data_IF_304609688732
#
_entry.id   IF_304609688732
#
_cell.length_a   1.000
_cell.length_b   1.000
_cell.length_c   1.000
_cell.angle_alpha   90.00
_cell.angle_beta   90.00
_cell.angle_gamma   90.00
#
_symmetry.space_group_name_H-M   'P 1'
#
loop_
_entity.id
_entity.type
_entity.pdbx_description
1 polymer ?
#
# COMPACT_ATOMS: atom_id res chain seq x y z
N UNK A 1 -14.56 -8.83 14.91
CA UNK A 1 -15.02 -9.25 16.07
C UNK A 1 -14.91 -7.41 17.41
N UNK A 2 -15.55 -7.04 17.24
CA UNK A 2 -15.26 -5.06 17.73
C UNK A 2 -14.78 -5.95 19.50
N UNK A 3 -13.69 -4.70 19.84
CA UNK A 3 -13.06 -5.16 20.62
C UNK A 3 -13.45 -4.59 21.81
N UNK A 4 -14.34 -3.73 22.07
CA UNK A 4 -15.03 -3.00 23.57
C UNK A 4 -16.23 -4.80 23.94
N UNK A 5 -16.40 -5.67 23.27
CA UNK A 5 -16.58 -6.80 23.62
C UNK A 5 -15.37 -7.60 24.44
N UNK A 6 -16.38 -7.82 26.14
CA UNK A 6 -15.14 -8.37 26.79
C UNK A 6 -14.40 -9.55 26.45
N UNK A 7 -15.03 -10.87 25.51
CA UNK A 7 -14.13 -11.58 24.75
C UNK A 7 -13.18 -11.27 24.05
N UNK A 8 -13.23 -9.74 23.17
CA UNK A 8 -12.47 -9.87 22.22
C UNK A 8 -11.23 -8.81 23.01
N UNK A 9 -11.64 -8.21 24.09
CA UNK A 9 -10.60 -7.06 24.71
C UNK A 9 -9.96 -8.15 25.40
N UNK A 10 -10.43 -9.38 26.08
CA UNK A 10 -9.58 -10.37 26.84
C UNK A 10 -8.18 -10.98 25.91
N UNK A 11 -8.94 -11.50 24.63
CA UNK A 11 -7.80 -12.50 23.63
C UNK A 11 -7.08 -11.17 23.57
N UNK A 12 -7.33 -9.79 22.98
CA UNK A 12 -5.88 -9.02 22.49
C UNK A 12 -5.03 -8.92 24.04
N UNK A 13 -5.25 -9.05 25.01
CA UNK A 13 -4.79 -8.42 26.14
C UNK A 13 -3.58 -9.60 26.30
N UNK A 14 -3.96 -11.04 25.68
CA UNK A 14 -3.06 -11.92 25.74
C UNK A 14 -1.86 -12.43 24.39
N UNK A 15 -2.37 -10.93 23.52
CA UNK A 15 -1.58 -11.28 22.45
C UNK A 15 -0.85 -10.09 22.25
N UNK A 16 -1.03 -8.71 23.13
CA UNK A 16 0.16 -7.80 23.41
C UNK A 16 1.59 -7.86 23.67
N UNK A 17 1.88 -8.83 24.51
CA UNK A 17 3.30 -9.45 24.46
C UNK A 17 3.78 -9.82 23.25
N UNK A 18 3.08 -10.50 22.45
CA UNK A 18 3.41 -10.80 20.92
C UNK A 18 3.42 -9.33 20.40
N UNK A 19 2.68 -8.35 20.08
CA UNK A 19 2.19 -7.30 19.81
C UNK A 19 3.84 -6.58 19.72
N UNK A 20 4.36 -6.45 21.11
CA UNK A 20 5.44 -5.58 21.82
C UNK A 20 6.89 -5.83 21.34
N UNK A 21 6.90 -7.29 21.64
CA UNK A 21 7.73 -8.26 21.01
C UNK A 21 8.18 -7.92 19.56
N UNK A 22 7.05 -8.52 18.41
CA UNK A 22 7.19 -8.58 17.15
C UNK A 22 6.93 -7.24 16.22
N UNK A 23 6.11 -6.73 17.26
CA UNK A 23 5.93 -5.50 16.15
C UNK A 23 6.40 -3.90 16.99
N UNK A 24 7.97 -3.96 16.18
CA UNK A 24 8.39 -2.73 16.71
C UNK A 24 7.82 -1.44 16.86
N UNK A 25 7.71 -0.90 17.61
CA UNK A 25 7.18 0.59 17.60
C UNK A 25 5.66 0.41 18.13
N UNK A 26 5.23 -0.17 17.94
CA UNK A 26 3.45 -0.75 19.07
C UNK A 26 3.55 -0.22 20.16
N UNK A 27 2.31 0.49 20.06
CA UNK A 27 1.45 0.27 21.30
C UNK A 27 0.52 -0.23 21.60
N UNK A 28 -0.10 -0.95 23.13
CA UNK A 28 -1.08 -1.58 22.95
C UNK A 28 -2.32 -0.50 22.49
N UNK A 29 -3.67 -1.14 21.88
CA UNK A 29 -4.58 -0.53 21.50
C UNK A 29 -5.39 -0.46 22.96
N UNK A 30 -6.29 0.78 23.37
CA UNK A 30 -7.39 0.69 24.00
C UNK A 30 -8.73 -0.74 23.34
N UNK A 31 -8.60 -1.24 24.78
CA UNK A 31 -9.51 -2.12 24.35
C UNK A 31 -11.08 -1.98 24.67
N UNK A 32 -11.17 -0.52 25.20
CA UNK A 32 -12.35 0.41 25.74
C UNK A 32 -13.15 0.73 24.34
N UNK A 33 -12.53 1.14 23.72
CA UNK A 33 -12.49 2.46 22.58
C UNK A 33 -13.41 1.12 22.02
N UNK A 34 -15.04 1.74 21.21
CA UNK A 34 -15.94 0.48 20.24
C UNK A 34 -15.01 0.70 19.13
N UNK A 35 -14.41 1.82 18.87
CA UNK A 35 -13.78 1.99 17.75
C UNK A 35 -13.45 0.72 16.83
N UNK A 36 -12.28 0.50 17.45
CA UNK A 36 -11.54 -1.15 17.48
C UNK A 36 -11.96 -2.42 17.18
N UNK A 37 -11.68 -2.73 16.15
CA UNK A 37 -11.90 -3.96 15.43
C UNK A 37 -10.80 -5.24 15.39
N UNK A 38 -11.05 -6.41 16.17
CA UNK A 38 -9.85 -7.42 15.67
C UNK A 38 -10.50 -8.84 15.07
N UNK A 39 -9.91 -8.94 13.95
CA UNK A 39 -9.88 -9.94 13.14
C UNK A 39 -9.04 -11.38 13.07
N UNK A 40 -9.09 -12.00 13.82
CA UNK A 40 -7.72 -13.52 14.28
C UNK A 40 -8.41 -14.25 12.85
N UNK A 41 -7.23 -14.89 12.30
CA UNK A 41 -6.93 -15.79 11.54
C UNK A 41 -6.59 -17.13 11.87
N UNK A 42 -7.76 -18.03 12.23
CA UNK A 42 -8.19 -19.28 12.91
C UNK A 42 -7.91 -20.92 12.00
N UNK A 43 -6.79 -21.63 11.67
CA UNK A 43 -6.84 -22.87 11.29
C UNK A 43 -7.75 -23.88 12.38
N UNK A 44 -8.98 -24.28 11.56
CA UNK A 44 -9.68 -25.60 12.16
C UNK A 44 -9.13 -26.73 11.53
N UNK A 45 -8.63 -27.50 12.54
CA UNK A 45 -8.41 -29.06 12.71
C UNK A 45 -9.12 -29.69 13.32
N UNK A 46 -10.19 -30.65 12.19
CA UNK A 46 -10.31 -31.75 13.14
C UNK A 46 -10.08 -32.70 13.07
N UNK A 47 -9.56 -33.52 14.00
CA UNK A 47 -8.94 -34.92 14.96
C UNK A 47 -9.60 -35.67 14.39
N UNK A 48 -9.14 -36.97 14.04
CA UNK A 48 -9.48 -38.53 13.92
C UNK A 48 -10.67 -39.05 14.76
N UNK A 49 -10.56 -38.63 16.03
CA UNK A 49 -11.98 -38.63 16.84
C UNK A 49 -13.38 -37.67 16.63
N UNK A 50 -12.94 -36.46 15.67
CA UNK A 50 -14.04 -36.05 15.62
C UNK A 50 -13.83 -34.53 16.37
N UNK A 51 -12.94 -34.75 17.14
CA UNK A 51 -12.58 -32.81 18.10
C UNK A 51 -12.16 -31.98 16.78
N UNK A 52 -12.62 -31.04 17.59
CA UNK A 52 -12.10 -29.44 16.70
C UNK A 52 -11.20 -28.70 16.99
N UNK A 53 -9.58 -28.84 16.91
CA UNK A 53 -8.96 -28.00 17.89
C UNK A 53 -8.80 -26.97 16.66
N UNK A 54 -8.33 -25.64 17.57
CA UNK A 54 -8.49 -24.31 16.76
C UNK A 54 -7.30 -23.45 17.11
N UNK A 55 -6.39 -23.29 16.01
CA UNK A 55 -4.75 -22.98 16.24
C UNK A 55 -5.23 -21.28 15.64
N UNK A 56 -4.56 -20.56 16.48
CA UNK A 56 -4.10 -19.16 15.93
C UNK A 56 -3.27 -18.89 15.15
N UNK A 57 -3.24 -18.07 13.79
CA UNK A 57 -1.83 -18.40 12.94
C UNK A 57 -1.77 -16.78 12.69
N UNK A 58 -2.48 -16.06 13.24
CA UNK A 58 -2.32 -14.51 13.21
C UNK A 58 -3.75 -13.58 13.59
N UNK A 59 -3.22 -12.51 13.18
CA UNK A 59 -4.18 -11.40 13.76
C UNK A 59 -4.30 -9.69 12.89
N UNK A 60 -5.07 -9.24 12.94
CA UNK A 60 -5.24 -7.90 12.68
C UNK A 60 -6.08 -7.06 13.62
N UNK A 61 -5.49 -5.97 14.06
CA UNK A 61 -6.69 -5.05 14.12
C UNK A 61 -6.35 -3.42 13.67
N UNK A 62 -7.72 -3.00 13.58
CA UNK A 62 -8.37 -2.03 12.48
C UNK A 62 -9.05 -0.56 13.25
N UNK A 63 -8.89 0.29 13.20
CA UNK A 63 -9.75 1.29 13.40
C UNK A 63 -10.83 1.79 12.71
N UNK A 64 -11.87 1.98 13.14
CA UNK A 64 -13.01 3.12 12.84
C UNK A 64 -13.08 4.48 12.83
N UNK A 65 -12.01 5.27 11.90
CA UNK A 65 -12.21 6.68 11.58
C UNK A 65 -13.75 7.14 11.18
N UNK A 66 -14.22 8.18 11.88
CA UNK A 66 -15.04 8.95 10.68
C UNK A 66 -14.86 9.33 9.27
N UNK A 67 -15.44 9.31 8.39
CA UNK A 67 -14.94 10.25 7.22
C UNK A 67 -16.14 11.24 7.17
N UNK A 68 -16.39 12.49 7.25
CA UNK A 68 -16.96 13.40 6.78
C UNK A 68 -17.56 13.92 5.26
N UNK A 69 -18.85 13.18 5.41
CA UNK A 69 -19.59 13.58 5.60
C UNK A 69 -20.41 12.94 7.05
N UNK A 70 -20.55 11.84 6.20
CA UNK A 70 -21.49 10.19 6.43
C UNK A 70 -20.72 8.79 6.72
N UNK A 71 -19.81 8.74 6.29
CA UNK A 71 -18.63 7.69 5.85
C UNK A 71 -17.67 7.35 6.89
N UNK A 72 -17.20 6.11 6.62
CA UNK A 72 -15.83 5.91 7.84
C UNK A 72 -14.89 5.31 6.98
N UNK A 73 -14.18 5.67 7.61
CA UNK A 73 -12.18 4.92 6.84
C UNK A 73 -11.98 3.95 7.37
N UNK A 74 -11.42 2.67 7.10
CA UNK A 74 -10.97 1.61 8.09
C UNK A 74 -9.25 2.40 7.91
N UNK A 75 -8.64 2.17 8.74
CA UNK A 75 -7.24 2.35 9.00
C UNK A 75 -6.63 0.79 9.94
N UNK A 76 -5.91 0.18 9.22
CA UNK A 76 -5.05 -1.12 9.60
C UNK A 76 -4.01 -0.26 10.39
N UNK A 77 -3.90 -0.58 11.75
CA UNK A 77 -2.83 -0.43 12.71
C UNK A 77 -1.84 -1.62 13.33
N UNK A 78 -2.39 -2.55 13.78
CA UNK A 78 -1.53 -3.81 13.78
C UNK A 78 -2.31 -5.12 12.79
N UNK A 79 -1.07 -5.58 12.47
CA UNK A 79 -0.96 -7.00 11.71
C UNK A 79 -0.09 -8.15 12.13
N UNK A 80 -0.44 -8.86 12.54
CA UNK A 80 0.79 -10.52 12.78
C UNK A 80 0.43 -11.31 12.16
N UNK A 81 1.34 -11.98 11.82
CA UNK A 81 1.52 -13.06 11.23
C UNK A 81 1.86 -13.78 12.22
N UNK A 82 1.88 -15.10 13.45
CA UNK A 82 2.95 -15.73 13.89
C UNK A 82 3.88 -16.41 13.36
N UNK A 83 5.42 -16.03 14.52
CA UNK A 83 6.11 -16.92 13.49
C UNK A 83 6.74 -17.98 12.33
N UNK A 84 5.79 -18.97 13.48
CA UNK A 84 5.90 -20.39 12.70
C UNK A 84 5.10 -20.74 11.43
N UNK A 85 4.02 -19.50 11.16
CA UNK A 85 3.07 -19.54 10.19
C UNK A 85 3.34 -17.92 9.17
N UNK A 86 4.62 -17.46 9.20
CA UNK A 86 4.54 -16.41 8.42
C UNK A 86 5.75 -17.03 6.80
N UNK A 87 5.51 -16.45 6.19
CA UNK A 87 6.20 -16.85 4.65
C UNK A 87 5.16 -17.75 3.92
N UNK A 88 3.85 -18.49 4.25
CA UNK A 88 3.08 -18.98 3.72
C UNK A 88 1.41 -18.51 3.21
N UNK A 89 1.85 -17.36 2.84
CA UNK A 89 0.90 -16.53 2.34
C UNK A 89 -0.10 -15.82 2.88
N UNK A 90 -0.20 -16.15 4.48
CA UNK A 90 -1.23 -15.55 5.22
C UNK A 90 -1.52 -14.33 5.23
N UNK A 91 0.03 -13.85 5.14
CA UNK A 91 -0.51 -12.07 5.59
C UNK A 91 -1.22 -11.21 4.56
N UNK A 92 -0.97 -12.10 3.20
CA UNK A 92 -1.68 -11.36 1.52
C UNK A 92 -3.05 -11.75 1.98
N UNK A 93 -3.45 -12.94 2.38
CA UNK A 93 -4.97 -13.59 2.44
C UNK A 93 -5.87 -12.39 4.08
N UNK A 94 -5.11 -12.37 5.14
CA UNK A 94 -5.55 -11.26 5.78
C UNK A 94 -5.55 -9.45 5.45
N UNK A 95 -4.36 -9.06 4.40
CA UNK A 95 -5.23 -8.02 3.40
C UNK A 95 -6.46 -8.12 2.69
N UNK A 96 -6.14 -9.67 1.46
CA UNK A 96 -7.36 -9.82 0.87
C UNK A 96 -8.70 -9.62 1.53
N UNK A 97 -8.88 -10.28 2.82
CA UNK A 97 -9.97 -10.38 3.56
C UNK A 97 -9.90 -9.27 4.12
N UNK A 98 -9.84 -8.11 4.21
CA UNK A 98 -9.84 -7.22 4.53
C UNK A 98 -10.10 -6.20 4.46
N UNK A 99 -9.99 -5.97 2.96
CA UNK A 99 -11.00 -4.98 1.41
C UNK A 99 -11.99 -5.67 0.81
N UNK A 100 -12.11 -7.09 1.27
CA UNK A 100 -13.00 -7.54 0.97
C UNK A 100 -14.30 -6.84 2.07
N UNK A 101 -14.18 -7.19 3.44
CA UNK A 101 -14.69 -6.05 4.08
C UNK A 101 -15.32 -4.65 4.20
N UNK A 102 -13.79 -4.17 3.76
CA UNK A 102 -14.35 -2.78 3.27
C UNK A 102 -14.50 -2.19 2.35
N UNK A 103 -14.86 -3.59 0.91
CA UNK A 103 -15.69 -2.97 -0.29
C UNK A 103 -17.80 -3.25 0.48
N UNK A 104 -17.80 -4.80 1.74
CA UNK A 104 -18.92 -5.17 1.76
C UNK A 104 -19.38 -4.18 2.35
N UNK A 105 -19.15 -2.80 3.34
CA UNK A 105 -18.76 -1.95 4.05
C UNK A 105 -19.34 -0.91 3.74
N UNK A 106 -18.95 -0.91 2.16
CA UNK A 106 -19.15 0.76 1.76
C UNK A 106 -18.09 1.51 2.39
N UNK A 107 -16.97 1.59 3.10
CA UNK A 107 -16.45 2.61 3.67
C UNK A 107 -15.75 3.32 2.40
N UNK A 108 -15.31 3.82 3.19
CA UNK A 108 -14.40 5.69 2.30
C UNK A 108 -13.10 4.89 1.03
N UNK A 109 -12.37 3.97 1.92
CA UNK A 109 -10.99 3.51 1.83
C UNK A 109 -10.33 3.01 3.20
N UNK A 110 -9.42 2.36 2.66
CA UNK A 110 -8.47 1.13 3.48
C UNK A 110 -7.24 1.79 3.37
N UNK A 111 -6.70 2.44 4.92
CA UNK A 111 -5.84 3.15 4.93
C UNK A 111 -4.79 2.16 6.00
N UNK A 112 -3.20 2.81 6.08
CA UNK A 112 -2.46 1.91 6.95
C UNK A 112 -1.58 2.88 8.00
N UNK A 113 -1.36 2.30 8.97
CA UNK A 113 -0.71 2.78 10.32
C UNK A 113 0.76 2.80 9.97
N UNK A 114 1.96 3.94 9.57
CA UNK A 114 2.72 3.74 9.56
C UNK A 114 3.30 2.13 8.68
N UNK A 115 3.06 2.08 7.30
CA UNK A 115 3.34 0.70 6.90
C UNK A 115 4.95 0.17 6.65
N UNK A 116 5.43 -0.91 7.53
CA UNK A 116 6.57 -1.27 7.31
C UNK A 116 7.24 -1.60 5.70
N UNK A 117 8.17 -1.21 5.32
CA UNK A 117 8.42 -1.66 3.91
C UNK A 117 8.10 -3.21 3.62
N UNK A 118 8.45 -3.84 4.60
CA UNK A 118 8.06 -5.20 4.04
C UNK A 118 6.24 -5.78 4.23
N UNK A 119 5.70 -5.18 4.86
CA UNK A 119 4.51 -5.18 4.90
C UNK A 119 3.90 -4.61 3.14
N UNK A 120 4.60 -3.55 3.37
CA UNK A 120 4.36 -2.28 1.81
C UNK A 120 4.32 -3.40 0.48
N UNK A 121 5.86 -4.08 0.42
CA UNK A 121 5.77 -5.15 -0.09
C UNK A 121 4.86 -5.99 -0.36
N UNK A 122 3.76 -6.51 0.78
CA UNK A 122 2.79 -7.44 0.72
C UNK A 122 1.76 -7.10 -0.24
N UNK A 123 1.02 -5.99 0.83
CA UNK A 123 -0.14 -4.85 0.55
C UNK A 123 0.48 -4.64 -1.56
N UNK A 124 1.44 -3.87 -1.98
CA UNK A 124 1.93 -4.06 -2.95
C UNK A 124 1.51 -5.00 -3.77
N UNK A 125 1.66 -5.82 -3.63
CA UNK A 125 1.59 -7.56 -4.22
C UNK A 125 -0.42 -7.71 -4.78
N UNK A 126 -0.81 -7.64 -2.84
CA UNK A 126 -2.32 -7.61 -3.29
C UNK A 126 -2.53 -6.84 -4.20
N UNK A 127 -2.21 -5.55 -4.33
CA UNK A 127 -2.91 -4.42 -4.86
C UNK A 127 -3.16 -4.39 -6.42
N UNK A 128 -1.63 -4.64 -6.98
CA UNK A 128 -1.73 -4.98 -8.25
C UNK A 128 -2.24 -6.58 -8.87
N UNK A 129 -2.50 -7.18 -8.10
CA UNK A 129 -3.56 -8.22 -8.30
C UNK A 129 -4.99 -7.70 -8.84
N UNK A 130 -5.13 -6.76 -7.89
CA UNK A 130 -6.83 -6.48 -7.99
C UNK A 130 -6.52 -5.60 -8.86
N UNK A 131 -5.70 -4.17 -9.03
CA UNK A 131 -5.70 -3.71 -10.15
C UNK A 131 -5.43 -3.60 -12.09
N UNK A 132 -4.76 -5.06 -12.11
CA UNK A 132 -4.66 -6.07 -12.94
C UNK A 132 -5.87 -6.59 -13.50
N UNK A 133 -6.98 -6.32 -13.00
CA UNK A 133 -8.31 -6.68 -13.30
C UNK A 133 -9.10 -6.17 -13.32
N UNK A 134 -8.76 -4.79 -13.47
CA UNK A 134 -9.63 -3.29 -13.68
C UNK A 134 -9.89 -2.61 -14.40
N UNK A 135 -10.16 -2.68 -15.02
CA UNK A 135 -10.69 -2.44 -16.73
C UNK A 135 -10.00 -0.85 -16.81
N UNK A 136 -10.86 0.38 -15.95
CA UNK A 136 -10.54 1.21 -16.39
C UNK A 136 -8.64 1.82 -16.28
N UNK A 137 -8.11 0.91 -15.26
CA UNK A 137 -7.11 1.24 -14.97
C UNK A 137 -6.63 0.36 -15.61
N UNK A 138 -6.46 -0.83 -16.49
CA UNK A 138 -5.68 -0.95 -17.72
C UNK A 138 -5.95 -0.36 -18.56
N UNK A 139 -6.90 0.38 -19.36
CA UNK A 139 -6.51 1.64 -20.18
C UNK A 139 -6.19 2.84 -19.93
N UNK A 140 -6.22 2.99 -18.89
CA UNK A 140 -5.06 4.10 -18.57
C UNK A 140 -3.93 3.79 -19.03
N UNK A 141 -3.32 2.46 -17.95
CA UNK A 141 -2.08 2.12 -18.10
C UNK A 141 -1.49 1.97 -19.94
N UNK A 142 -2.34 1.27 -20.68
CA UNK A 142 -1.79 1.24 -21.94
C UNK A 142 -1.99 2.31 -22.58
N UNK A 143 -2.62 3.68 -21.85
CA UNK A 143 -2.57 4.95 -22.79
C UNK A 143 -0.72 5.83 -22.38
N UNK A 144 -0.42 5.31 -21.28
CA UNK A 144 0.10 5.82 -20.66
C UNK A 144 1.95 5.38 -21.18
N UNK A 145 1.57 4.12 -21.32
CA UNK A 145 2.66 3.38 -21.42
C UNK A 145 2.80 3.81 -23.46
N UNK A 146 1.52 3.29 -24.28
CA UNK A 146 2.24 4.00 -25.35
C UNK A 146 2.80 5.16 -25.56
N UNK A 147 2.37 6.51 -24.90
CA UNK A 147 2.93 7.79 -25.09
C UNK A 147 4.47 7.62 -24.74
N UNK A 148 4.69 6.69 -23.36
CA UNK A 148 6.08 6.82 -23.17
C UNK A 148 7.24 5.71 -24.37
N UNK A 149 6.58 4.53 -25.04
CA UNK A 149 7.24 4.26 -26.19
C UNK A 149 6.95 5.17 -27.47
N UNK A 150 6.03 5.96 -27.60
CA UNK A 150 6.38 7.11 -28.49
C UNK A 150 7.54 8.66 -28.61
N UNK A 151 8.61 8.12 -27.71
CA UNK A 151 9.75 8.79 -27.14
C UNK A 151 9.81 10.41 -27.10
N UNK A 152 8.13 11.06 -26.98
CA UNK A 152 8.37 12.39 -27.08
C UNK A 152 9.37 13.24 -25.41
N UNK A 153 9.69 12.81 -24.84
CA UNK A 153 10.23 13.33 -23.47
C UNK A 153 11.75 13.97 -24.00
N UNK A 154 12.23 14.03 -24.39
CA UNK A 154 13.58 14.61 -25.44
C UNK A 154 13.30 16.18 -25.60
N UNK A 155 12.42 16.70 -25.66
CA UNK A 155 11.96 18.28 -25.98
C UNK A 155 11.43 19.01 -25.37
N UNK A 156 10.22 18.33 -23.98
CA UNK A 156 9.70 19.29 -23.17
C UNK A 156 10.73 19.58 -21.54
N UNK A 157 10.10 20.82 -21.30
CA UNK A 157 11.33 21.58 -20.42
C UNK A 157 10.77 21.05 -19.13
N UNK A 158 9.73 20.08 -18.83
CA UNK A 158 9.09 19.78 -17.69
C UNK A 158 9.01 18.06 -17.87
N UNK A 159 9.87 17.00 -17.21
CA UNK A 159 9.70 15.95 -17.31
C UNK A 159 7.79 15.35 -16.57
N UNK A 160 7.25 15.10 -17.66
CA UNK A 160 5.64 14.73 -17.72
C UNK A 160 5.74 13.85 -15.73
N UNK A 161 5.29 14.56 -14.56
CA UNK A 161 5.02 13.36 -13.86
C UNK A 161 3.74 12.34 -14.35
N UNK A 162 4.33 11.22 -14.76
CA UNK A 162 2.83 10.06 -14.87
C UNK A 162 2.08 9.60 -13.85
N UNK A 163 1.19 10.37 -13.56
CA UNK A 163 0.47 10.45 -12.68
C UNK A 163 -0.63 9.55 -13.13
N UNK A 164 -1.53 8.81 -12.30
CA UNK A 164 -2.88 8.71 -13.19
C UNK A 164 -4.04 9.12 -13.11
N UNK A 165 -5.08 9.24 -14.14
CA UNK A 165 -6.08 10.28 -14.53
C UNK A 165 -6.55 9.98 -13.04
N UNK A 166 -7.12 11.00 -12.88
CA UNK A 166 -8.10 11.40 -11.50
C UNK A 166 -9.14 10.62 -11.43
N UNK A 167 -9.96 10.27 -12.92
CA UNK A 167 -10.75 9.78 -12.71
C UNK A 167 -10.36 7.85 -12.27
N UNK A 168 -9.41 7.59 -12.71
CA UNK A 168 -8.64 6.30 -12.50
C UNK A 168 -8.73 6.23 -10.93
N UNK A 169 -8.12 7.64 -10.29
CA UNK A 169 -7.72 7.66 -9.26
C UNK A 169 -9.37 7.29 -8.06
N UNK A 170 -10.38 7.88 -8.69
CA UNK A 170 -11.43 7.68 -8.09
C UNK A 170 -12.21 6.34 -8.29
N UNK A 171 -12.19 5.60 -9.33
CA UNK A 171 -12.70 4.55 -9.34
C UNK A 171 -11.71 3.65 -8.79
N UNK A 172 -11.03 3.36 -8.66
CA UNK A 172 -10.10 2.63 -7.69
C UNK A 172 -10.21 2.83 -6.33
N UNK A 173 -10.36 4.19 -5.58
CA UNK A 173 -10.73 4.70 -4.66
C UNK A 173 -12.61 4.12 -4.06
N UNK A 174 -13.00 4.21 -5.09
CA UNK A 174 -14.23 3.63 -4.68
C UNK A 174 -14.56 2.24 -4.90
N UNK A 175 -14.10 1.76 -5.94
CA UNK A 175 -14.03 0.06 -6.49
C UNK A 175 -13.66 -0.74 -5.45
N UNK A 176 -12.20 -0.33 -5.21
CA UNK A 176 -11.31 -1.09 -4.76
C UNK A 176 -11.01 -0.62 -3.21
N UNK A 177 -11.05 0.48 -2.93
CA UNK A 177 -11.05 0.62 -1.56
C UNK A 177 -9.53 1.24 -1.57
N UNK A 178 -9.02 1.08 -2.21
CA UNK A 178 -7.24 1.15 -2.26
C UNK A 178 -7.32 3.42 -1.85
N UNK A 179 -6.36 3.15 -1.09
CA UNK A 179 -5.87 4.62 -0.76
C UNK A 179 -5.27 5.63 -2.21
N UNK A 180 -5.19 6.85 -2.26
CA UNK A 180 -4.46 7.36 -3.75
C UNK A 180 -3.06 7.33 -3.32
N UNK A 181 -2.84 7.52 -1.82
CA UNK A 181 -0.67 6.78 -1.77
C UNK A 181 -0.51 5.72 -2.42
N UNK A 182 -1.11 4.60 -2.27
CA UNK A 182 -1.08 2.91 -2.20
C UNK A 182 -0.68 2.82 -3.67
N UNK A 183 -1.97 4.01 -4.33
CA UNK A 183 -2.86 3.02 -5.91
C UNK A 183 -1.13 3.95 -6.78
N UNK A 184 -0.95 5.26 -6.00
CA UNK A 184 0.56 5.97 -6.66
C UNK A 184 1.55 5.10 -6.77
N UNK A 185 2.14 3.92 -5.65
CA UNK A 185 3.12 3.40 -5.63
C UNK A 185 2.96 2.25 -6.43
N UNK A 186 1.57 1.29 -6.46
CA UNK A 186 1.05 0.57 -7.78
C UNK A 186 1.16 0.90 -9.40
N UNK A 187 0.93 2.36 -9.39
CA UNK A 187 0.95 2.72 -10.45
C UNK A 187 2.65 2.49 -11.31
N UNK A 188 3.47 2.73 -10.77
CA UNK A 188 4.44 2.75 -11.42
C UNK A 188 4.77 1.22 -11.39
N UNK A 189 4.29 0.78 -10.47
CA UNK A 189 4.73 -1.17 -10.74
C UNK A 189 3.83 -1.77 -12.38
N UNK A 190 2.72 -0.78 -12.52
CA UNK A 190 1.63 -1.55 -13.81
C UNK A 190 2.32 -0.55 -14.86
N UNK A 191 3.15 0.80 -14.75
CA UNK A 191 3.91 1.46 -15.87
C UNK A 191 5.01 0.57 -16.38
N UNK A 192 5.55 -0.35 -15.24
CA UNK A 192 6.80 -0.80 -15.42
C UNK A 192 6.24 -2.04 -16.19
N UNK A 193 5.38 -3.13 -15.46
CA UNK A 193 5.02 -3.77 -16.13
C UNK A 193 4.39 -3.85 -17.56
N UNK A 194 3.82 -3.03 -17.74
CA UNK A 194 3.25 -2.64 -19.15
C UNK A 194 4.63 -2.42 -20.43
N UNK A 195 5.57 -1.93 -19.96
CA UNK A 195 6.90 -1.35 -20.49
C UNK A 195 7.65 -2.98 -21.57
N UNK A 196 7.15 -4.26 -20.85
CA UNK A 196 7.63 -5.23 -20.98
C UNK A 196 9.09 -5.10 -21.07
N UNK A 197 9.92 -4.81 -20.01
CA UNK A 197 11.24 -4.69 -20.04
C UNK A 197 12.31 -3.93 -20.93
N UNK A 198 11.85 -3.52 -21.83
CA UNK A 198 12.76 -3.01 -22.95
C UNK A 198 13.71 -2.09 -22.46
N UNK A 199 14.92 -2.61 -22.70
CA UNK A 199 16.16 -1.46 -22.37
C UNK A 199 15.97 0.11 -22.78
N UNK A 200 15.26 0.32 -24.05
CA UNK A 200 15.15 1.76 -24.51
C UNK A 200 14.32 2.25 -23.53
N UNK A 201 13.34 1.83 -22.97
CA UNK A 201 12.38 2.22 -22.47
C UNK A 201 12.90 3.20 -21.04
N UNK A 202 13.80 2.31 -20.37
CA UNK A 202 14.33 1.79 -18.68
C UNK A 202 14.75 3.04 -18.05
N UNK A 203 15.94 3.84 -19.27
CA UNK A 203 16.10 5.58 -19.21
C UNK A 203 15.25 6.04 -18.53
N UNK A 204 13.93 6.18 -19.12
CA UNK A 204 12.77 7.04 -19.63
C UNK A 204 11.72 6.92 -18.55
N UNK A 205 11.82 5.32 -17.90
CA UNK A 205 11.24 5.25 -16.46
C UNK A 205 11.82 5.24 -15.42
N UNK A 206 13.34 5.35 -15.50
CA UNK A 206 13.74 5.55 -14.54
C UNK A 206 14.19 7.21 -13.95
N UNK A 207 14.03 8.20 -14.60
CA UNK A 207 13.85 9.66 -14.81
C UNK A 207 12.47 9.63 -14.26
N UNK A 208 11.52 9.20 -14.43
CA UNK A 208 10.34 9.60 -14.08
C UNK A 208 9.96 8.96 -12.71
N UNK A 209 10.80 8.39 -12.01
CA UNK A 209 10.97 8.16 -10.82
C UNK A 209 11.84 8.46 -10.30
N UNK A 210 12.79 9.26 -10.65
CA UNK A 210 13.80 10.50 -10.04
C UNK A 210 12.96 11.43 -9.73
N UNK A 211 12.07 12.01 -10.79
CA UNK A 211 11.44 13.20 -10.79
C UNK A 211 10.12 13.14 -10.00
N UNK A 212 9.83 11.90 -9.32
CA UNK A 212 8.80 11.64 -8.21
C UNK A 212 9.49 11.35 -7.13
N UNK A 213 10.53 10.90 -6.60
CA UNK A 213 11.39 10.85 -5.29
C UNK A 213 11.73 12.51 -5.25
N UNK A 214 12.34 13.29 -6.31
CA UNK A 214 12.24 14.54 -6.19
C UNK A 214 11.35 15.30 -5.67
N UNK A 215 10.51 15.13 -5.96
CA UNK A 215 9.40 15.99 -5.68
C UNK A 215 8.39 15.65 -4.17
N UNK A 216 8.68 14.38 -3.99
CA UNK A 216 8.45 14.10 -2.24
C UNK A 216 9.24 14.57 -1.59
N UNK A 217 10.73 14.64 -1.85
CA UNK A 217 11.55 15.00 -0.70
C UNK A 217 11.85 16.82 -0.50
N UNK A 218 12.10 17.12 -2.25
CA UNK A 218 11.86 18.56 -1.89
C UNK A 218 10.55 19.58 -2.07
N UNK A 219 9.86 18.71 -2.06
CA UNK A 219 8.01 19.33 -2.41
C UNK A 219 8.31 19.96 -3.57
N UNK A 220 6.86 20.09 -4.42
CA UNK A 220 6.38 20.00 -5.52
C UNK A 220 6.64 21.43 -6.50
N UNK A 221 7.66 22.46 -5.41
CA UNK A 221 7.99 23.55 -5.65
C UNK A 221 9.56 23.65 -4.99
N UNK A 222 10.53 23.33 -5.54
CA UNK A 222 12.27 23.53 -5.25
C UNK A 222 12.71 24.55 -5.95
N UNK A 223 11.56 25.39 -6.47
CA UNK A 223 11.68 26.94 -6.89
C UNK A 223 11.10 27.69 -6.15
N UNK A 224 11.38 27.81 -4.59
CA UNK A 224 10.94 28.49 -3.80
C UNK A 224 11.24 29.43 -3.85
N UNK A 225 10.96 30.43 -4.79
CA UNK A 225 11.50 31.67 -5.25
C UNK A 225 10.29 32.63 -4.38
N UNK A 226 10.58 32.90 -3.15
CA UNK A 226 9.44 34.07 -2.57
C UNK A 226 8.91 33.64 -0.64
N UNK A 227 9.04 32.34 -0.65
CA UNK A 227 8.62 32.46 1.03
C UNK A 227 10.05 32.68 1.82
N UNK A 228 8.98 33.89 2.29
CA UNK A 228 10.31 34.42 3.47
C UNK A 228 9.90 34.17 4.49
N UNK A 229 10.38 33.74 5.85
CA UNK A 229 10.02 34.09 7.39
C UNK A 229 10.73 34.61 7.70
N UNK A 230 9.81 36.16 8.26
CA UNK A 230 10.69 37.60 8.89
C UNK A 230 10.06 37.20 10.50
N UNK A 231 11.08 37.15 11.60
CA UNK A 231 10.82 37.09 12.63
C UNK A 231 9.98 38.63 13.16
N UNK A 232 9.04 38.61 13.47
CA UNK A 232 8.16 40.02 13.81
C UNK A 232 8.63 39.83 15.61
N UNK A 233 9.55 40.99 15.94
CA UNK A 233 9.27 41.08 17.58
C UNK A 233 7.91 41.13 17.96
N UNK A 234 7.63 40.38 19.39
CA UNK A 234 6.51 40.37 20.13
C UNK A 234 6.61 40.66 21.34
N UNK A 235 6.43 41.42 21.98
CA UNK A 235 6.48 41.10 23.39
C UNK A 235 5.41 40.13 24.28
N UNK A 236 5.43 39.20 24.05
CA UNK A 236 4.82 38.04 24.60
C UNK A 236 6.53 37.25 24.73
N UNK A 237 6.51 36.32 23.34
CA UNK A 237 7.83 35.80 23.59
C UNK A 237 8.43 35.80 22.40
N UNK A 238 10.04 36.44 21.72
CA UNK A 238 10.53 36.52 20.75
C UNK A 238 10.94 35.69 20.17
N UNK A 239 11.14 34.12 20.42
CA UNK A 239 11.52 32.85 20.24
C UNK A 239 10.82 32.51 18.98
N UNK A 240 8.74 32.82 19.23
CA UNK A 240 8.10 32.46 18.66
C UNK A 240 6.98 32.99 17.55
N UNK A 241 7.58 34.08 17.23
CA UNK A 241 7.05 35.02 16.55
C UNK A 241 7.49 35.41 15.17
N UNK A 242 7.13 34.87 14.64
CA UNK A 242 7.45 34.76 13.08
C UNK A 242 6.51 34.63 11.84
N UNK A 243 6.78 35.71 10.94
CA UNK A 243 5.43 36.00 10.12
C UNK A 243 6.25 35.14 8.43
N UNK A 244 5.29 34.00 7.78
CA UNK A 244 5.69 33.85 6.51
C UNK A 244 4.86 34.03 5.15
N UNK A 245 5.67 34.89 4.63
CA UNK A 245 4.83 35.77 3.44
C UNK A 245 6.06 35.70 2.03
N UNK A 246 4.98 35.40 0.85
CA UNK A 246 5.25 35.22 -0.04
C UNK A 246 5.52 35.90 -0.71
N UNK A 247 6.90 36.69 -1.59
CA UNK A 247 6.85 37.63 -2.48
C UNK A 247 6.55 37.20 -3.61
N UNK A 248 5.63 38.30 -4.76
CA UNK A 248 5.54 37.59 -5.99
C UNK A 248 6.67 38.35 -6.87
N UNK A 249 7.63 38.49 -6.82
CA UNK A 249 8.63 39.02 -8.10
C UNK A 249 10.09 39.22 -7.86
N UNK A 250 10.81 38.07 -9.06
CA UNK A 250 11.41 37.08 -8.40
C UNK A 250 12.83 37.64 -8.94
N UNK A 251 13.63 37.99 -8.41
CA UNK A 251 14.97 37.85 -8.39
C UNK A 251 15.55 37.20 -7.63
N UNK A 252 16.49 36.42 -8.76
CA UNK A 252 16.89 35.09 -8.20
C UNK A 252 18.20 35.21 -7.60
N UNK A 253 18.36 35.60 -6.22
CA UNK A 253 20.00 35.97 -5.27
C UNK A 253 20.30 34.29 -5.60
N UNK A 254 21.87 34.29 -6.28
CA UNK A 254 22.74 33.80 -6.61
C UNK A 254 23.20 32.93 -5.10
N UNK A 255 23.01 31.84 -4.92
CA UNK A 255 23.91 30.95 -3.78
C UNK A 255 24.57 30.30 -4.09
N UNK A 256 25.35 30.07 -3.77
CA UNK A 256 26.93 29.17 -4.05
C UNK A 256 26.71 27.97 -4.24
N UNK A 257 27.14 26.91 -5.13
CA UNK A 257 27.59 25.50 -4.89
C UNK A 257 28.28 25.21 -3.65
N UNK A 258 27.77 24.25 -2.96
CA UNK A 258 28.33 23.92 -1.87
C UNK A 258 28.37 21.96 -1.87
N UNK A 259 29.39 21.81 -1.32
CA UNK A 259 29.59 20.19 -1.08
C UNK A 259 28.50 19.26 -0.82
N UNK A 260 27.80 20.23 -0.18
CA UNK A 260 26.46 19.47 0.73
C UNK A 260 25.45 19.06 -0.76
N UNK A 261 25.61 20.04 -1.53
CA UNK A 261 24.53 19.53 -2.45
C UNK A 261 24.83 18.06 -3.20
N UNK A 262 26.58 17.45 -3.64
CA UNK A 262 26.58 16.15 -3.86
C UNK A 262 26.42 15.13 -3.01
N UNK A 263 26.01 15.02 -1.92
CA UNK A 263 25.78 14.68 -0.69
C UNK A 263 23.98 14.16 -0.82
N UNK A 264 23.40 14.96 -1.36
CA UNK A 264 22.41 14.97 -1.68
C UNK A 264 22.45 14.68 -2.60
N UNK A 265 22.57 14.73 -3.83
CA UNK A 265 22.33 13.70 -5.29
C UNK A 265 22.37 12.16 -5.21
N UNK A 266 23.44 12.11 -4.30
CA UNK A 266 24.20 10.93 -4.12
C UNK A 266 22.89 9.80 -3.35
N UNK A 267 22.21 10.75 -2.33
CA UNK A 267 20.94 10.05 -1.68
C UNK A 267 20.07 9.98 -2.26
N UNK A 268 19.61 10.76 -3.05
CA UNK A 268 18.31 10.96 -3.67
C UNK A 268 18.75 9.75 -5.09
N UNK A 269 19.66 9.51 -5.75
CA UNK A 269 20.12 8.42 -6.44
C UNK A 269 19.81 7.32 -5.72
N UNK A 270 20.68 6.79 -4.66
CA UNK A 270 20.39 5.50 -3.95
C UNK A 270 18.76 5.00 -3.70
N UNK A 271 17.60 6.33 -3.21
CA UNK A 271 16.38 6.34 -3.17
C UNK A 271 15.59 5.69 -4.45
N UNK A 272 16.43 6.22 -5.52
CA UNK A 272 15.77 6.04 -6.91
C UNK A 272 16.25 4.91 -7.28
N UNK A 273 17.44 4.30 -7.11
CA UNK A 273 18.00 3.08 -7.47
C UNK A 273 16.78 1.71 -6.51
N UNK A 274 17.01 1.82 -4.96
CA UNK A 274 16.50 0.81 -4.34
C UNK A 274 14.65 0.95 -4.45
N UNK A 275 14.05 2.08 -4.75
CA UNK A 275 12.74 1.86 -5.44
C UNK A 275 12.66 0.97 -6.98
N UNK A 276 13.42 1.35 -7.83
CA UNK A 276 13.47 0.85 -9.06
C UNK A 276 13.75 -1.07 -8.72
N UNK A 277 14.47 -0.99 -7.92
CA UNK A 277 15.11 -2.49 -7.10
C UNK A 277 13.51 -3.26 -6.69
N UNK A 278 12.71 -2.57 -5.94
CA UNK A 278 11.54 -2.89 -5.42
C UNK A 278 10.77 -3.01 -6.39
N UNK A 279 10.52 -2.47 -7.22
CA UNK A 279 9.46 -2.46 -8.54
C UNK A 279 9.78 -3.97 -9.15
N UNK A 280 10.91 -3.91 -9.64
CA UNK A 280 11.36 -4.81 -10.65
C UNK A 280 11.18 -6.11 -9.89
N UNK A 281 11.45 -6.66 -8.42
CA UNK A 281 11.14 -7.44 -8.31
C UNK A 281 9.84 -8.05 -7.47
N UNK A 282 9.25 -6.86 -7.38
CA UNK A 282 7.83 -7.01 -7.29
C UNK A 282 6.81 -7.41 -8.58
N UNK A 283 7.84 -6.92 -9.60
CA UNK A 283 7.23 -7.53 -10.90
C UNK A 283 7.75 -8.63 -11.92
N UNK A 284 8.78 -9.28 -10.95
CA UNK A 284 9.19 -10.31 -11.24
C UNK A 284 8.93 -11.92 -10.41
N UNK A 285 8.34 -11.47 -9.37
CA UNK A 285 7.15 -12.04 -9.02
C UNK A 285 5.95 -12.42 -9.18
N UNK A 286 5.46 -12.00 -10.20
CA UNK A 286 4.57 -11.93 -11.18
C UNK A 286 4.32 -12.77 -12.06
N UNK A 287 5.86 -12.19 -13.17
CA UNK A 287 5.62 -13.42 -14.28
C UNK A 287 6.26 -14.71 -13.90
N UNK A 288 6.78 -15.14 -12.82
CA UNK A 288 6.51 -16.59 -12.12
C UNK A 288 5.28 -17.00 -11.71
N UNK A 289 4.33 -16.20 -10.59
CA UNK A 289 2.95 -16.53 -10.43
C UNK A 289 2.08 -16.79 -11.58
N UNK A 290 2.32 -16.15 -12.79
CA UNK A 290 1.38 -15.97 -14.15
C UNK A 290 1.97 -16.79 -15.41
N UNK A 291 3.32 -16.89 -14.96
CA UNK A 291 3.76 -18.62 -16.14
C UNK A 291 3.06 -19.86 -15.54
N UNK A 292 2.96 -20.16 -14.32
CA UNK A 292 1.95 -21.58 -13.87
C UNK A 292 0.55 -21.30 -14.16
N UNK A 293 -0.08 -19.88 -14.42
CA UNK A 293 -0.98 -20.14 -14.87
C UNK A 293 -1.43 -20.58 -16.09
N UNK A 294 -0.47 -20.41 -16.99
CA UNK A 294 -0.36 -20.58 -18.83
C UNK A 294 -0.51 -22.21 -18.92
N UNK A 295 0.49 -23.00 -17.71
CA UNK A 295 0.70 -24.41 -18.43
C UNK A 295 -0.69 -25.01 -17.85
N UNK A 296 -1.50 -24.09 -16.87
CA UNK A 296 -2.53 -25.31 -16.23
C UNK A 296 -3.92 -25.08 -17.23
N UNK A 297 -3.87 -24.46 -18.71
CA UNK A 297 -4.59 -24.55 -19.65
C UNK A 297 -4.55 -25.68 -20.63
N UNK A 298 -4.14 -26.65 -19.80
CA UNK A 298 -3.22 -27.85 -20.88
C UNK A 298 -3.67 -29.39 -20.63
N UNK A 299 -4.63 -29.21 -18.88
CA UNK A 299 -5.48 -30.26 -18.55
C UNK A 299 -6.51 -29.98 -18.20
N UNK A 300 -7.13 -31.09 -19.60
CA UNK A 300 -8.84 -31.40 -19.61
C UNK A 300 -8.99 -31.99 -18.08
N UNK A 301 -9.96 -31.38 -16.95
CA UNK A 301 -10.92 -32.55 -16.69
C UNK A 301 -12.20 -31.55 -16.51
N UNK A 302 -13.05 -32.12 -17.08
CA UNK A 302 -14.81 -31.87 -16.88
C UNK A 302 -15.08 -32.17 -15.13
N UNK A 303 -15.61 -30.68 -14.89
CA UNK A 303 -16.63 -30.63 -14.08
C UNK A 303 -17.74 -29.59 -14.64
N UNK A 304 -18.51 -29.37 -14.39
CA UNK A 304 -20.07 -29.01 -15.10
C UNK A 304 -20.36 -28.13 -13.73
N UNK A 305 -20.45 -26.79 -13.11
CA UNK A 305 -21.54 -26.27 -12.75
C UNK A 305 -21.73 -24.97 -12.88
N UNK A 306 -23.10 -24.94 -12.97
CA UNK A 306 -24.19 -23.67 -12.89
C UNK A 306 -24.11 -22.64 -12.38
N UNK A 307 -23.84 -21.25 -12.88
CA UNK A 307 -24.14 -19.76 -11.91
C UNK A 307 -25.16 -20.05 -11.38
N UNK A 308 -25.62 -19.45 -10.43
CA UNK A 308 -27.00 -18.50 -9.74
C UNK A 308 -26.81 -17.96 -8.59
N UNK A 309 -27.17 -16.71 -8.75
CA UNK A 309 -26.93 -15.10 -7.72
C UNK A 309 -27.68 -15.84 -6.16
N UNK A 310 -26.90 -15.21 -5.27
CA UNK A 310 -27.62 -14.03 -4.33
C UNK A 310 -28.17 -15.06 -2.90
N UNK A 311 -27.92 -14.84 -1.97
CA UNK A 311 -28.53 -14.33 -0.67
C UNK A 311 -27.45 -14.79 0.79
N UNK A 312 -27.33 -13.92 1.33
CA UNK A 312 -26.63 -14.36 3.07
C UNK A 312 -26.79 -15.55 3.51
N UNK A 313 -25.78 -15.94 3.42
CA UNK A 313 -25.38 -17.07 5.24
C UNK A 313 -24.05 -17.19 4.93
N UNK A 314 -23.17 -16.99 6.46
CA UNK A 314 -22.64 -17.84 6.97
C UNK A 314 -21.38 -18.69 6.18
N UNK A 315 -20.19 -17.57 5.72
CA UNK A 315 -19.43 -18.26 5.09
C UNK A 315 -19.14 -19.64 6.09
N UNK A 316 -18.97 -21.17 5.69
CA UNK A 316 -18.17 -22.28 6.01
C UNK A 316 -16.63 -22.13 5.40
N UNK A 317 -15.38 -21.60 6.06
CA UNK A 317 -14.19 -21.70 5.37
C UNK A 317 -13.47 -23.34 4.89
N UNK A 318 -14.21 -24.09 3.59
CA UNK A 318 -13.05 -24.95 3.44
C UNK A 318 -11.87 -24.86 2.48
N UNK A 319 -11.06 -25.09 3.84
CA UNK A 319 -9.39 -25.37 3.09
C UNK A 319 -9.37 -26.61 2.27
N UNK A 320 -9.47 -26.46 0.98
CA UNK A 320 -9.35 -27.20 0.01
C UNK A 320 -7.94 -27.00 -0.84
N UNK A 321 -6.43 -27.34 -0.27
CA UNK A 321 -5.48 -26.90 -0.44
C UNK A 321 -5.23 -26.38 -1.84
N UNK A 322 -4.55 -25.29 -2.21
CA UNK A 322 -3.84 -24.87 -3.38
C UNK A 322 -2.77 -24.07 -2.72
N UNK A 323 -1.71 -24.44 -2.08
CA UNK A 323 -0.63 -23.73 -1.78
C UNK A 323 -0.03 -23.17 -3.41
N UNK A 324 0.24 -21.83 -3.44
CA UNK A 324 1.56 -21.57 -4.71
C UNK A 324 1.99 -20.42 -3.70
N UNK A 325 3.20 -20.59 -3.31
CA UNK A 325 4.99 -19.78 -3.03
C UNK A 325 4.61 -18.39 -2.62
N UNK A 326 4.96 -17.86 -1.52
CA UNK A 326 5.91 -17.22 -0.95
C UNK A 326 5.50 -15.54 -1.17
N UNK A 327 5.05 -14.98 0.01
CA UNK A 327 5.29 -13.75 0.51
C UNK A 327 5.38 -14.03 1.63
N UNK A 328 6.63 -13.50 2.41
CA UNK A 328 7.01 -12.40 3.08
C UNK A 328 5.62 -11.98 4.40
N UNK A 329 6.37 -12.69 5.57
CA UNK A 329 6.05 -12.98 7.00
C UNK A 329 5.71 -11.24 7.48
N UNK A 330 4.44 -10.80 7.80
CA UNK A 330 4.20 -9.29 8.01
C UNK A 330 3.98 -9.03 9.66
N UNK A 331 4.91 -7.15 9.57
CA UNK A 331 4.80 -7.15 10.73
C UNK A 331 4.29 -5.64 10.69
N UNK A 332 2.96 -5.25 11.03
CA UNK A 332 3.12 -3.59 11.14
C UNK A 332 3.11 -2.76 12.47
N UNK A 333 3.47 -1.74 12.41
CA UNK A 333 3.84 -0.82 13.54
C UNK A 333 2.46 0.18 13.94
N UNK A 334 1.97 0.66 14.98
CA UNK A 334 1.05 1.35 15.10
C UNK A 334 1.66 2.34 16.41
N UNK A 335 2.09 3.75 16.33
CA UNK A 335 3.15 4.66 17.09
C UNK A 335 2.59 4.61 19.16
#
# INVERSE_FOLDING_TARGET
MVIGNTAAGHLYSRLVPLVLLLIDGSNPIDVDDPGWELYALIQKKSDEQGDTQHKLLGFTALYRFYHYPDSTRLRLSQILVLPPYQHKGYGGHLVEVLYNVAISEDVYDLTVEEPLDYFQHVRTCVDIKRLLLFASVQDAVKSTVSYLKQGKLSKKTRVPCFNPPLSAVEDVRKTLKINRKQFLQCWEVLIFLGLDNVDKYMEDFVTIISSRVKADILGKDSGSSGKQVVEVPSDYNPEMSFVMFRSQDGEAGSVRMDENQTNQEELLQQLVDERVKKIKLIAQKRLSSCMLKLDCKRFSCSFRLMLMLIKFEIVPVLIQGLCLADAVGVVIMGR
#
